data_IF_350848020470
#
_entry.id   IF_350848020470
#
_cell.length_a   1.000
_cell.length_b   1.000
_cell.length_c   1.000
_cell.angle_alpha   90.00
_cell.angle_beta   90.00
_cell.angle_gamma   90.00
#
_symmetry.space_group_name_H-M   'P 1'
#
loop_
_entity.id
_entity.type
_entity.pdbx_description
1 polymer ?
#
# COMPACT_ATOMS: atom_id res chain seq x y z
N UNK A 1 46.69 -47.05 -18.64
CA UNK A 1 46.31 -45.37 -19.42
C UNK A 1 44.71 -45.59 -19.48
N UNK A 2 44.17 -45.54 -18.28
CA UNK A 2 42.70 -45.62 -18.46
C UNK A 2 41.84 -44.62 -17.12
N UNK A 3 41.32 -43.68 -16.76
CA UNK A 3 40.65 -43.28 -16.01
C UNK A 3 40.34 -41.84 -15.65
N UNK A 4 40.55 -40.97 -17.11
CA UNK A 4 40.72 -39.71 -16.92
C UNK A 4 38.52 -39.26 -17.43
N UNK A 5 38.12 -39.54 -17.87
CA UNK A 5 36.78 -39.29 -18.77
C UNK A 5 35.96 -39.18 -17.80
N UNK A 6 35.85 -40.28 -16.62
CA UNK A 6 34.81 -40.12 -15.69
C UNK A 6 34.46 -39.42 -14.54
N UNK A 7 35.27 -38.29 -14.39
CA UNK A 7 35.33 -37.43 -13.28
C UNK A 7 34.90 -36.02 -14.04
N UNK A 8 34.83 -35.99 -15.55
CA UNK A 8 34.28 -34.49 -15.67
C UNK A 8 32.62 -35.03 -15.80
N UNK A 9 32.39 -35.69 -16.16
CA UNK A 9 30.66 -35.92 -16.11
C UNK A 9 29.85 -35.76 -14.69
N UNK A 10 30.76 -36.15 -13.90
CA UNK A 10 30.32 -35.41 -12.42
C UNK A 10 29.74 -33.65 -11.71
N UNK A 11 31.03 -33.70 -12.45
CA UNK A 11 30.48 -31.33 -12.30
C UNK A 11 29.87 -31.29 -12.60
N UNK A 12 29.71 -31.68 -13.88
CA UNK A 12 28.63 -31.13 -15.20
C UNK A 12 26.67 -30.89 -14.59
N UNK A 13 26.90 -32.22 -13.61
CA UNK A 13 25.47 -32.46 -13.02
C UNK A 13 25.15 -31.78 -11.55
N UNK A 14 26.09 -31.18 -10.78
CA UNK A 14 26.15 -30.64 -9.63
C UNK A 14 25.63 -28.52 -10.34
N UNK A 15 26.35 -28.21 -11.41
CA UNK A 15 26.32 -27.08 -11.29
C UNK A 15 25.24 -26.69 -12.83
N UNK A 16 24.24 -27.65 -12.75
CA UNK A 16 23.02 -27.55 -13.75
C UNK A 16 22.01 -27.38 -12.35
N UNK A 17 22.06 -27.99 -11.53
CA UNK A 17 20.98 -28.01 -10.38
C UNK A 17 20.89 -26.56 -9.70
N UNK A 18 22.12 -25.60 -9.63
CA UNK A 18 22.27 -25.05 -8.60
C UNK A 18 21.49 -23.78 -9.51
N UNK A 19 21.85 -23.92 -10.87
CA UNK A 19 21.02 -22.77 -11.69
C UNK A 19 19.31 -23.02 -11.67
N UNK A 20 18.59 -23.77 -11.25
CA UNK A 20 17.40 -23.93 -11.40
C UNK A 20 16.70 -23.40 -10.06
N UNK A 21 17.69 -23.86 -8.97
CA UNK A 21 16.90 -22.79 -7.59
C UNK A 21 17.08 -21.65 -8.10
N UNK A 22 18.33 -20.92 -8.44
CA UNK A 22 18.12 -19.31 -8.57
C UNK A 22 16.65 -18.73 -9.21
N UNK A 23 16.82 -19.43 -10.57
CA UNK A 23 15.55 -19.21 -11.42
C UNK A 23 13.87 -19.53 -10.50
N UNK A 24 13.96 -20.41 -9.60
CA UNK A 24 12.32 -21.12 -8.78
C UNK A 24 12.65 -19.45 -8.17
N UNK A 25 13.42 -18.97 -6.95
CA UNK A 25 13.42 -18.34 -6.20
C UNK A 25 12.74 -16.84 -6.88
N UNK A 26 13.44 -16.52 -7.70
CA UNK A 26 13.38 -15.32 -8.48
C UNK A 26 11.51 -15.13 -9.33
N UNK A 27 11.06 -16.08 -9.21
CA UNK A 27 9.84 -16.62 -9.37
C UNK A 27 8.81 -16.13 -8.69
N UNK A 28 9.24 -16.43 -7.16
CA UNK A 28 8.27 -16.35 -5.65
C UNK A 28 7.96 -14.40 -5.74
N UNK A 29 9.03 -13.78 -6.18
CA UNK A 29 8.43 -12.34 -6.09
C UNK A 29 7.89 -11.80 -6.87
N UNK A 30 6.44 -12.27 -7.34
CA UNK A 30 5.28 -11.51 -8.14
C UNK A 30 5.02 -11.06 -7.13
N UNK A 31 5.32 -10.10 -6.75
CA UNK A 31 4.33 -8.83 -5.82
C UNK A 31 3.31 -8.65 -6.78
N UNK A 32 2.14 -9.19 -5.87
CA UNK A 32 1.05 -8.55 -6.38
C UNK A 32 0.72 -7.56 -6.64
N UNK A 33 0.37 -7.17 -8.22
CA UNK A 33 0.20 -6.05 -9.37
C UNK A 33 -0.75 -5.05 -8.40
N UNK A 34 -0.57 -4.91 -6.86
CA UNK A 34 -1.41 -3.53 -6.64
C UNK A 34 -1.92 -2.54 -7.13
N UNK A 35 -2.80 -3.05 -7.83
CA UNK A 35 -3.45 -1.42 -8.48
C UNK A 35 -3.56 -0.36 -7.46
N UNK A 36 -3.35 0.39 -7.74
CA UNK A 36 -3.51 1.60 -6.30
C UNK A 36 -4.96 2.32 -7.33
N UNK A 37 -5.61 2.35 -5.91
CA UNK A 37 -7.09 3.27 -6.14
C UNK A 37 -6.68 4.45 -5.80
N UNK A 38 -7.15 5.09 -7.01
CA UNK A 38 -6.97 6.87 -7.11
C UNK A 38 -8.26 7.51 -6.42
N UNK A 39 -8.42 8.02 -5.42
CA UNK A 39 -9.35 8.54 -5.10
C UNK A 39 -9.33 10.53 -4.71
N UNK A 40 -10.44 10.55 -5.14
CA UNK A 40 -10.65 12.16 -5.88
C UNK A 40 -11.36 12.84 -4.85
N UNK A 41 -11.05 14.24 -4.12
CA UNK A 41 -11.92 14.22 -3.40
C UNK A 41 -12.17 16.16 -3.83
N UNK A 42 -13.48 16.32 -4.13
CA UNK A 42 -14.14 17.33 -4.09
C UNK A 42 -14.61 17.76 -2.87
N UNK A 43 -14.14 19.53 -2.59
CA UNK A 43 -15.06 20.15 -1.61
C UNK A 43 -15.71 21.00 -2.52
N UNK A 44 -17.41 21.31 -2.31
CA UNK A 44 -18.12 22.12 -3.08
C UNK A 44 -18.45 23.07 -2.38
N UNK A 45 -18.87 24.05 -2.38
CA UNK A 45 -19.55 25.58 -1.75
C UNK A 45 -20.03 26.53 -2.66
N UNK A 46 -21.54 26.34 -2.10
CA UNK A 46 -22.92 26.75 -2.77
C UNK A 46 -22.95 26.04 -4.33
N UNK A 47 -22.37 25.04 -4.58
CA UNK A 47 -22.40 24.03 -5.35
C UNK A 47 -21.09 24.06 -6.36
N UNK A 48 -20.59 25.40 -6.54
CA UNK A 48 -19.09 25.51 -6.82
C UNK A 48 -18.10 24.68 -6.39
N UNK A 49 -17.01 24.08 -7.05
CA UNK A 49 -15.45 23.76 -6.78
C UNK A 49 -14.83 24.60 -6.18
N UNK A 50 -14.08 24.38 -4.57
CA UNK A 50 -13.39 25.60 -4.27
C UNK A 50 -12.54 25.02 -3.89
N UNK A 51 -12.08 23.01 -3.35
CA UNK A 51 -11.08 22.84 -3.14
C UNK A 51 -11.10 21.34 -4.01
N UNK A 52 -9.69 20.72 -4.39
CA UNK A 52 -9.57 19.33 -4.82
C UNK A 52 -8.51 19.08 -4.43
N UNK A 53 -8.64 17.69 -4.25
CA UNK A 53 -7.12 17.35 -3.68
C UNK A 53 -7.44 15.33 -4.14
N UNK A 54 -6.06 14.98 -4.39
CA UNK A 54 -6.31 13.11 -5.15
C UNK A 54 -5.39 12.26 -3.55
N UNK A 55 -5.91 11.27 -3.58
CA UNK A 55 -5.48 10.32 -2.54
C UNK A 55 -5.05 8.84 -3.59
N UNK A 56 -3.73 8.49 -3.00
CA UNK A 56 -3.84 7.01 -3.59
C UNK A 56 -3.51 5.79 -2.38
N UNK A 57 -4.46 4.56 -2.79
CA UNK A 57 -4.25 3.84 -1.58
C UNK A 57 -4.48 2.04 -2.05
N UNK A 58 -4.22 1.38 -1.55
CA UNK A 58 -4.82 -0.09 -2.30
C UNK A 58 -5.22 -0.94 -1.95
N UNK A 59 -6.64 0.06 -2.13
CA UNK A 59 -7.78 -0.30 -2.63
C UNK A 59 -9.20 -1.12 -1.60
N UNK A 60 -8.27 -1.45 -0.36
CA UNK A 60 -8.25 -1.86 0.92
C UNK A 60 -9.31 -1.04 1.67
N UNK A 61 -9.16 0.40 1.86
CA UNK A 61 -9.54 1.10 3.36
C UNK A 61 -10.97 1.12 2.94
N UNK A 62 -11.38 1.18 4.51
CA UNK A 62 -12.77 0.94 3.99
C UNK A 62 -13.63 2.82 3.99
N UNK A 63 -14.50 3.05 3.78
CA UNK A 63 -15.11 4.76 3.66
C UNK A 63 -14.43 5.82 5.43
N UNK A 64 -14.65 5.21 6.32
CA UNK A 64 -14.15 5.97 7.54
C UNK A 64 -12.75 6.25 7.69
N UNK A 65 -11.67 5.24 7.04
CA UNK A 65 -10.46 5.16 6.66
C UNK A 65 -9.95 6.16 6.01
N UNK A 66 -11.03 6.21 4.50
CA UNK A 66 -10.46 7.29 3.44
C UNK A 66 -11.22 8.64 3.39
N UNK A 67 -11.73 8.50 4.41
CA UNK A 67 -12.25 10.33 4.91
C UNK A 67 -11.10 10.95 5.77
N UNK A 68 -10.45 10.20 6.62
CA UNK A 68 -9.10 10.56 7.87
C UNK A 68 -8.02 10.78 6.64
N UNK A 69 -8.33 10.82 5.40
CA UNK A 69 -6.84 11.25 4.46
C UNK A 69 -7.20 12.73 4.59
N UNK A 70 -8.22 13.55 4.54
CA UNK A 70 -8.03 14.86 4.91
C UNK A 70 -7.02 15.64 5.64
N UNK A 71 -6.49 14.95 6.46
CA UNK A 71 -5.78 15.06 7.77
C UNK A 71 -4.58 14.99 6.91
N UNK A 72 -3.97 13.96 6.43
CA UNK A 72 -2.56 13.58 5.89
C UNK A 72 -2.12 14.23 4.99
N UNK A 73 -2.56 15.19 3.95
CA UNK A 73 -2.11 15.78 2.94
C UNK A 73 -3.03 17.09 2.61
N UNK A 74 -2.33 18.25 2.19
CA UNK A 74 -2.92 19.65 1.98
C UNK A 74 -4.14 19.20 0.93
N UNK A 75 -4.80 19.83 0.90
CA UNK A 75 -6.06 20.00 0.24
C UNK A 75 -5.59 21.76 -0.85
N UNK A 76 -5.65 20.93 -2.57
CA UNK A 76 -5.58 22.42 -3.80
C UNK A 76 -6.98 22.70 -3.91
N UNK A 77 -6.53 24.39 -3.87
CA UNK A 77 -7.23 25.51 -4.12
C UNK A 77 -7.33 25.08 -5.56
N UNK A 78 -8.44 24.97 -6.24
CA UNK A 78 -8.93 25.20 -7.77
C UNK A 78 -8.57 26.49 -8.38
N UNK A 79 -7.52 27.05 -9.09
CA UNK A 79 -6.89 28.51 -9.32
C UNK A 79 -8.21 29.59 -9.70
N UNK A 80 -9.05 28.88 -10.15
CA UNK A 80 -9.71 29.91 -11.21
C UNK A 80 -11.11 30.13 -10.24
N UNK A 81 -11.77 29.63 -9.22
CA UNK A 81 -13.01 29.88 -8.55
C UNK A 81 -13.31 29.98 -7.44
N UNK A 82 -12.63 29.96 -6.43
CA UNK A 82 -12.44 31.28 -5.16
C UNK A 82 -11.69 30.96 -4.22
N UNK A 83 -11.14 31.71 -4.15
CA UNK A 83 -10.44 32.38 -2.94
C UNK A 83 -10.76 31.92 -1.73
N UNK A 84 -10.18 30.77 -0.81
CA UNK A 84 -10.17 31.08 0.71
C UNK A 84 -9.83 31.57 1.41
N UNK A 85 -10.42 32.95 1.82
CA UNK A 85 -9.90 33.88 2.95
C UNK A 85 -9.22 33.61 4.59
N UNK A 86 -8.01 33.90 5.00
CA UNK A 86 -7.31 33.19 5.86
C UNK A 86 -7.97 34.05 6.97
N UNK A 87 -8.25 33.96 8.21
CA UNK A 87 -8.72 34.72 8.91
C UNK A 87 -7.80 36.10 9.72
N UNK A 88 -8.53 37.20 9.78
CA UNK A 88 -7.80 38.37 9.82
C UNK A 88 -7.01 38.44 11.20
N UNK A 89 -7.23 37.63 12.34
CA UNK A 89 -6.62 37.73 13.25
C UNK A 89 -5.57 36.01 13.58
N UNK A 90 -5.80 35.37 12.48
CA UNK A 90 -4.84 34.07 12.88
C UNK A 90 -4.62 33.85 11.23
N UNK A 91 -3.62 34.09 10.55
CA UNK A 91 -3.28 33.55 8.47
C UNK A 91 -3.50 32.29 8.85
N UNK A 92 -3.28 31.28 9.73
CA UNK A 92 -3.01 29.78 9.88
C UNK A 92 -4.49 29.66 9.89
N UNK A 93 -5.31 30.04 9.86
CA UNK A 93 -6.57 29.58 9.57
C UNK A 93 -7.77 30.18 8.90
N UNK A 94 -8.66 29.37 8.40
CA UNK A 94 -9.93 29.84 7.91
C UNK A 94 -10.99 29.27 7.45
N UNK A 95 -12.19 30.41 7.97
CA UNK A 95 -13.31 29.85 8.17
C UNK A 95 -14.06 29.85 6.42
N UNK A 96 -14.68 28.57 6.03
CA UNK A 96 -15.39 28.87 4.65
C UNK A 96 -16.87 28.29 5.23
N UNK A 97 -17.75 29.22 5.07
CA UNK A 97 -19.22 29.26 5.16
C UNK A 97 -19.96 29.42 3.92
N UNK A 98 -21.31 28.37 3.92
CA UNK A 98 -22.52 28.42 2.76
C UNK A 98 -22.62 26.66 3.03
N UNK A 99 -23.18 26.40 1.64
CA UNK A 99 -23.69 24.94 1.53
C UNK A 99 -22.58 23.86 0.98
N UNK A 100 -22.12 23.50 1.94
CA UNK A 100 -20.78 22.67 1.44
C UNK A 100 -20.87 21.46 1.49
N UNK A 101 -20.27 21.02 0.16
CA UNK A 101 -20.14 19.37 0.14
C UNK A 101 -18.74 18.62 -0.03
N UNK A 102 -18.44 18.07 0.89
CA UNK A 102 -17.25 17.10 1.16
C UNK A 102 -17.76 15.86 0.36
N UNK A 103 -17.30 15.34 -1.10
CA UNK A 103 -17.36 14.55 -2.07
C UNK A 103 -15.78 13.26 -2.14
N UNK A 104 -15.95 12.36 -1.59
CA UNK A 104 -14.46 11.65 -1.96
C UNK A 104 -15.29 10.49 -3.35
N UNK A 105 -15.14 10.10 -4.19
CA UNK A 105 -15.25 9.25 -5.28
C UNK A 105 -13.62 8.61 -5.55
N UNK A 106 -13.83 7.45 -6.10
CA UNK A 106 -12.82 7.11 -7.33
C UNK A 106 -13.56 6.40 -8.46
N UNK A 107 -13.34 6.95 -9.82
CA UNK A 107 -13.63 7.36 -10.64
C UNK A 107 -14.94 7.52 -10.78
N UNK A 108 -16.41 6.93 -11.07
CA UNK A 108 -17.84 7.89 -11.17
C UNK A 108 -18.33 6.89 -10.11
N UNK A 109 -18.20 6.40 -8.93
CA UNK A 109 -18.45 5.41 -7.62
C UNK A 109 -18.21 6.71 -6.35
N UNK A 110 -18.78 7.68 -5.96
CA UNK A 110 -19.27 7.72 -4.60
C UNK A 110 -18.68 6.93 -3.58
N UNK A 111 -17.84 7.28 -2.69
CA UNK A 111 -17.46 6.46 -1.77
C UNK A 111 -17.90 6.55 -0.17
N UNK A 112 -17.96 8.19 -0.34
CA UNK A 112 -18.53 8.82 1.11
C UNK A 112 -18.74 10.22 0.53
N UNK A 113 -19.89 10.66 1.39
CA UNK A 113 -20.17 12.34 0.56
C UNK A 113 -20.56 12.61 2.78
N UNK A 114 -20.31 13.98 2.65
CA UNK A 114 -21.18 14.73 3.97
C UNK A 114 -21.82 16.36 3.59
N UNK A 115 -22.78 16.80 3.68
CA UNK A 115 -22.99 18.26 3.82
C UNK A 115 -22.57 18.84 5.23
N UNK A 116 -22.58 20.43 4.91
CA UNK A 116 -22.36 21.02 6.33
C UNK A 116 -22.30 22.62 6.19
N UNK A 117 -22.88 23.16 6.84
CA UNK A 117 -22.95 24.80 6.64
C UNK A 117 -21.07 25.75 6.56
N UNK A 118 -20.28 24.80 7.65
CA UNK A 118 -18.92 25.24 8.17
C UNK A 118 -17.78 24.69 7.98
N UNK A 119 -17.18 24.65 7.30
CA UNK A 119 -15.38 23.98 7.04
C UNK A 119 -14.66 24.82 8.01
N UNK A 120 -13.56 24.77 8.83
CA UNK A 120 -12.54 25.23 9.41
C UNK A 120 -11.17 24.47 8.71
N UNK A 121 -10.47 25.19 8.16
CA UNK A 121 -9.06 24.89 7.31
C UNK A 121 -7.81 25.30 8.42
N UNK A 122 -7.14 24.91 8.30
CA UNK A 122 -5.69 25.55 8.26
C UNK A 122 -4.77 24.95 7.49
N UNK A 123 -3.66 25.85 7.78
CA UNK A 123 -2.32 25.49 7.04
C UNK A 123 -0.91 25.73 7.81
N UNK A 124 -0.21 25.37 7.25
CA UNK A 124 1.55 25.50 7.71
C UNK A 124 1.81 26.55 7.92
N UNK A 125 1.86 27.24 6.98
CA UNK A 125 2.34 28.21 6.67
C UNK A 125 1.55 30.01 5.97
N UNK A 126 1.60 30.95 6.80
CA UNK A 126 0.94 31.98 5.69
C UNK A 126 0.66 32.27 4.50
N UNK A 127 1.74 32.31 4.21
CA UNK A 127 2.14 32.30 2.41
C UNK A 127 1.56 31.03 1.80
N UNK A 128 1.45 29.62 2.06
CA UNK A 128 0.80 28.73 1.11
C UNK A 128 -0.61 29.03 1.00
N UNK A 129 -0.92 28.03 -0.17
CA UNK A 129 -2.04 28.13 -0.42
C UNK A 129 -2.78 26.62 -0.21
N UNK A 130 -1.73 26.05 0.53
CA UNK A 130 -2.12 24.77 0.53
C UNK A 130 -3.01 24.59 2.15
N UNK A 131 -4.44 23.97 2.08
CA UNK A 131 -5.04 24.01 2.80
C UNK A 131 -5.54 22.76 3.85
N UNK A 132 -5.62 22.55 4.67
CA UNK A 132 -6.24 21.23 5.14
C UNK A 132 -6.86 21.19 6.62
N UNK A 133 -7.75 19.91 6.78
CA UNK A 133 -8.61 19.94 7.95
C UNK A 133 -7.34 19.62 8.92
N UNK A 134 -8.03 19.81 10.27
CA UNK A 134 -7.37 19.85 11.83
C UNK A 134 -7.89 18.25 11.95
N UNK A 135 -7.27 17.11 12.41
CA UNK A 135 -7.91 16.29 13.06
C UNK A 135 -9.26 16.09 13.79
N UNK A 136 -9.13 17.11 14.44
CA UNK A 136 -10.98 17.23 15.17
C UNK A 136 -11.91 17.88 14.26
N UNK A 137 -11.43 18.86 13.19
CA UNK A 137 -12.57 18.76 11.58
C UNK A 137 -12.54 17.83 10.85
N UNK A 138 -11.66 16.61 10.50
CA UNK A 138 -12.12 15.66 9.72
C UNK A 138 -12.93 14.45 11.30
N UNK A 139 -12.39 14.52 12.21
CA UNK A 139 -13.32 13.45 12.73
C UNK A 139 -15.09 14.18 12.98
N UNK A 140 -15.17 15.52 13.05
CA UNK A 140 -16.24 15.84 13.46
C UNK A 140 -16.88 16.18 11.73
N UNK A 141 -16.41 16.34 10.79
CA UNK A 141 -17.08 15.74 9.63
C UNK A 141 -17.55 14.54 9.19
N UNK A 142 -16.73 13.42 9.65
CA UNK A 142 -16.76 11.94 9.21
C UNK A 142 -17.89 11.41 10.53
N UNK A 143 -18.49 12.20 11.58
CA UNK A 143 -19.49 12.35 12.62
C UNK A 143 -20.80 12.53 11.52
N UNK A 144 -20.87 13.22 11.00
CA UNK A 144 -21.96 14.06 10.28
C UNK A 144 -21.94 13.45 8.84
N UNK A 145 -21.04 12.50 8.32
CA UNK A 145 -21.20 11.60 7.46
C UNK A 145 -21.67 10.62 7.76
N UNK A 146 -22.06 10.01 9.12
CA UNK A 146 -22.48 8.89 9.60
C UNK A 146 -21.28 7.86 9.39
N UNK A 147 -20.44 8.29 9.05
CA UNK A 147 -18.72 7.48 8.83
C UNK A 147 -18.32 7.08 10.93
N UNK A 148 -18.53 5.59 11.13
CA UNK A 148 -17.76 5.71 12.32
C UNK A 148 -16.48 5.33 12.71
N UNK A 149 -16.02 4.98 13.82
CA UNK A 149 -14.39 4.81 13.81
C UNK A 149 -13.99 4.06 12.41
N UNK A 150 -12.89 4.56 11.95
CA UNK A 150 -12.23 3.14 11.34
C UNK A 150 -12.38 2.13 11.82
N UNK A 151 -12.82 0.54 10.43
CA UNK A 151 -12.50 -0.52 11.11
C UNK A 151 -10.94 -1.04 11.11
N UNK A 152 -10.58 -1.62 11.92
CA UNK A 152 -9.56 -2.00 12.22
C UNK A 152 -9.24 -3.03 11.38
N UNK A 153 -8.35 -2.34 10.07
CA UNK A 153 -7.97 -3.40 8.92
C UNK A 153 -7.15 -4.20 10.16
N UNK A 154 -6.89 -5.38 9.83
CA UNK A 154 -6.00 -6.26 10.56
C UNK A 154 -5.11 -5.73 9.41
N UNK A 155 -3.99 -5.38 10.12
CA UNK A 155 -2.38 -5.16 9.74
C UNK A 155 -2.02 -6.30 9.47
N UNK A 156 -2.38 -7.00 8.53
CA UNK A 156 -1.56 -8.38 7.77
C UNK A 156 -0.41 -7.96 8.13
N UNK A 157 0.52 -8.08 8.76
CA UNK A 157 1.91 -8.21 8.77
C UNK A 157 2.28 -8.48 7.51
N UNK A 158 2.52 -8.09 6.48
CA UNK A 158 3.04 -8.85 5.59
C UNK A 158 4.66 -9.20 5.51
N UNK A 159 5.67 -8.65 6.39
CA UNK A 159 6.53 -9.18 7.15
C UNK A 159 6.25 -11.04 7.85
N UNK A 160 5.57 -10.65 8.44
CA UNK A 160 5.27 -12.34 9.06
C UNK A 160 4.83 -13.29 8.15
N UNK A 161 3.97 -12.95 7.07
CA UNK A 161 3.44 -13.86 6.46
C UNK A 161 4.60 -13.80 4.86
N UNK A 162 5.31 -13.22 4.49
CA UNK A 162 7.20 -13.24 4.09
C UNK A 162 7.76 -13.73 4.97
N UNK A 163 8.03 -13.68 6.06
CA UNK A 163 9.15 -14.46 6.94
C UNK A 163 8.38 -16.29 7.01
N UNK A 164 7.22 -16.51 7.38
CA UNK A 164 6.72 -17.64 7.09
C UNK A 164 7.03 -18.26 5.75
N UNK A 165 6.49 -17.73 5.08
CA UNK A 165 6.88 -18.42 3.47
C UNK A 165 8.11 -18.95 2.97
N UNK A 166 9.11 -17.55 3.71
CA UNK A 166 10.30 -17.87 3.39
C UNK A 166 11.35 -18.87 4.39
N UNK A 167 10.66 -19.17 5.68
CA UNK A 167 10.88 -20.17 6.51
C UNK A 167 10.33 -21.57 5.39
N UNK A 168 9.48 -21.76 5.44
CA UNK A 168 8.77 -22.53 4.63
C UNK A 168 9.22 -23.34 3.67
N UNK A 169 10.09 -22.59 2.31
CA UNK A 169 10.85 -22.79 1.31
C UNK A 169 11.58 -23.18 1.34
N UNK A 170 13.01 -22.27 2.75
CA UNK A 170 13.94 -23.04 3.31
C UNK A 170 13.77 -24.33 3.76
N UNK A 171 12.93 -24.84 4.61
CA UNK A 171 13.02 -26.27 4.96
C UNK A 171 12.69 -27.09 3.77
N UNK A 172 11.41 -26.86 3.15
CA UNK A 172 11.79 -27.88 1.82
C UNK A 172 12.89 -27.92 0.59
N UNK A 173 13.63 -26.66 0.94
CA UNK A 173 14.58 -26.86 0.06
C UNK A 173 15.89 -27.88 1.00
N UNK A 174 15.83 -27.43 2.52
CA UNK A 174 16.99 -28.44 2.92
C UNK A 174 16.24 -30.08 3.31
N UNK A 175 14.91 -30.05 3.03
CA UNK A 175 14.48 -31.70 3.09
C UNK A 175 15.09 -32.16 1.82
N UNK A 176 14.80 -31.96 0.48
CA UNK A 176 15.26 -32.15 -0.89
C UNK A 176 16.80 -32.10 -0.47
N UNK A 177 17.51 -31.68 -0.02
CA UNK A 177 18.95 -31.66 0.08
C UNK A 177 19.31 -33.02 0.39
N UNK A 178 18.39 -33.08 2.07
CA UNK A 178 19.15 -34.23 2.84
C UNK A 178 18.54 -35.59 1.88
N UNK A 179 17.44 -35.79 1.35
CA UNK A 179 17.33 -36.77 0.77
C UNK A 179 18.03 -36.76 -0.54
N UNK A 180 18.58 -35.87 -1.47
CA UNK A 180 19.71 -36.40 -2.00
C UNK A 180 20.74 -36.83 -1.82
N UNK A 181 21.64 -36.06 -0.77
CA UNK A 181 22.61 -36.69 -0.19
C UNK A 181 22.79 -38.29 0.56
N UNK A 182 21.59 -38.71 1.30
CA UNK A 182 21.17 -39.76 1.69
C UNK A 182 21.09 -40.54 0.43
N UNK A 183 20.58 -40.12 -0.63
CA UNK A 183 20.69 -41.22 -1.39
C UNK A 183 22.17 -41.32 -2.86
N UNK A 184 23.04 -40.61 -2.55
CA UNK A 184 24.69 -39.82 -3.11
C UNK A 184 25.32 -41.28 -2.10
N UNK A 185 24.82 -40.95 -1.03
CA UNK A 185 25.52 -41.66 0.40
C UNK A 185 25.43 -43.32 -0.05
N UNK A 186 23.85 -43.87 -0.26
CA UNK A 186 23.45 -45.69 -0.03
C UNK A 186 24.26 -45.70 -1.66
N UNK A 187 23.85 -45.29 -2.93
CA UNK A 187 24.50 -45.21 -4.11
C UNK A 187 26.03 -45.74 -4.05
N UNK A 188 26.80 -45.05 -2.98
CA UNK A 188 28.40 -45.13 -2.94
C UNK A 188 28.48 -46.49 -1.93
N UNK A 189 27.80 -46.95 -1.16
CA UNK A 189 27.53 -47.67 -0.52
C UNK A 189 27.53 -49.70 -0.78
N UNK A 190 26.94 -49.41 -2.13
CA UNK A 190 26.66 -50.83 -2.55
C UNK A 190 27.57 -51.15 -3.59
N UNK A 191 28.23 -52.44 -2.35
CA UNK A 191 29.58 -53.03 -3.13
C UNK A 191 28.79 -53.58 -4.15
N UNK A 192 30.25 -53.70 -5.26
CA UNK A 192 30.53 -54.42 -6.49
C UNK A 192 30.84 -55.54 -6.21
N UNK A 193 29.99 -56.79 -6.17
CA UNK A 193 30.12 -57.85 -5.90
C UNK A 193 30.45 -58.24 -7.43
N UNK A 194 31.76 -58.66 -7.07
CA UNK A 194 32.37 -59.17 -8.71
C UNK A 194 32.28 -60.51 -8.77
#
# INVERSE_FOLDING_TARGET
>A
MRNSTCQKQKYLRIAAFSATIFAVIGMVRCESASAARLLQVHVERDGQLVLHTYYDDGGKADAATVWRYLGRQPIMLEEETMSVEPDTQNPLRATVDGDILIRFSHVDRVLAQTKLTRLNLIRSDAQSSMWFLSEQEVERTATIAGLGPPSAVPEVDFFAVSVLVGFALLVVVFLVFVVVVASLVRRARTPRET
#
